data_IF_047154618714
#
_entry.id   IF_047154618714
#
_cell.length_a   1.000
_cell.length_b   1.000
_cell.length_c   1.000
_cell.angle_alpha   90.00
_cell.angle_beta   90.00
_cell.angle_gamma   90.00
#
_symmetry.space_group_name_H-M   'P 1'
#
loop_
_entity.id
_entity.type
_entity.pdbx_description
1 polymer ?
#
# COMPACT_ATOMS: atom_id res chain seq x y z
N UNK A 1 44.52 -23.04 -19.01
CA UNK A 1 42.89 -22.94 -19.10
C UNK A 1 41.65 -23.91 -18.50
N UNK A 2 41.63 -24.98 -18.75
CA UNK A 2 41.01 -25.94 -17.76
C UNK A 2 40.61 -26.42 -16.71
N UNK A 3 42.18 -26.25 -16.16
CA UNK A 3 41.69 -26.17 -14.38
C UNK A 3 41.33 -24.99 -14.19
N UNK A 4 41.41 -24.00 -14.66
CA UNK A 4 41.16 -22.53 -14.15
C UNK A 4 39.37 -22.42 -14.41
N UNK A 5 39.26 -23.20 -15.62
CA UNK A 5 37.90 -23.02 -15.51
C UNK A 5 37.19 -23.71 -14.84
N UNK A 6 37.70 -25.09 -14.35
CA UNK A 6 37.18 -25.89 -13.36
C UNK A 6 36.78 -24.98 -11.78
N UNK A 7 37.95 -24.58 -11.92
CA UNK A 7 38.06 -23.80 -10.38
C UNK A 7 36.97 -22.57 -10.72
N UNK A 8 36.74 -21.80 -11.40
CA UNK A 8 35.83 -21.09 -11.91
C UNK A 8 34.44 -21.22 -11.61
N UNK A 9 34.17 -22.74 -12.23
CA UNK A 9 32.33 -23.45 -11.88
C UNK A 9 32.27 -23.67 -10.87
N UNK A 10 33.08 -24.06 -10.21
CA UNK A 10 33.06 -24.35 -8.63
C UNK A 10 32.66 -23.57 -7.96
N UNK A 11 33.27 -22.33 -8.04
CA UNK A 11 33.93 -21.24 -7.20
C UNK A 11 31.80 -20.56 -7.87
N UNK A 12 31.61 -20.26 -8.70
CA UNK A 12 30.22 -19.80 -8.93
C UNK A 12 29.38 -20.74 -8.56
N UNK A 13 29.36 -22.03 -8.47
CA UNK A 13 28.15 -23.37 -7.89
C UNK A 13 28.33 -22.70 -6.13
N UNK A 14 29.13 -22.98 -5.61
CA UNK A 14 29.86 -22.55 -4.28
C UNK A 14 29.07 -21.14 -3.88
N UNK A 15 29.10 -20.43 -4.50
CA UNK A 15 28.42 -18.99 -4.64
C UNK A 15 26.84 -19.19 -5.04
N UNK A 16 26.61 -19.91 -5.43
CA UNK A 16 24.65 -20.07 -6.32
C UNK A 16 24.66 -20.87 -5.17
N UNK A 17 24.88 -22.26 -4.09
CA UNK A 17 24.69 -22.32 -3.08
C UNK A 17 24.54 -21.67 -1.56
N UNK A 18 25.44 -20.51 -1.59
CA UNK A 18 25.25 -20.19 -0.49
C UNK A 18 23.96 -18.76 -0.99
N UNK A 19 23.62 -18.08 -1.58
CA UNK A 19 22.61 -17.59 -2.20
C UNK A 19 21.34 -18.36 -2.19
N UNK A 20 21.25 -19.43 -2.78
CA UNK A 20 20.11 -20.51 -2.38
C UNK A 20 19.86 -20.49 -0.79
N UNK A 21 21.12 -21.33 0.04
CA UNK A 21 20.95 -21.25 1.62
C UNK A 21 20.50 -19.65 2.32
N UNK A 22 21.23 -18.75 1.63
CA UNK A 22 20.76 -17.17 2.21
C UNK A 22 19.00 -17.02 1.90
N UNK A 23 18.67 -17.30 0.91
CA UNK A 23 17.32 -17.51 0.46
C UNK A 23 16.34 -17.95 1.25
N UNK A 24 16.42 -19.55 1.41
CA UNK A 24 16.07 -20.59 2.35
C UNK A 24 16.07 -20.13 4.20
N UNK A 25 16.94 -19.22 4.07
CA UNK A 25 17.23 -18.97 5.64
C UNK A 25 16.33 -18.30 5.91
N UNK A 26 15.59 -16.86 5.22
CA UNK A 26 14.50 -15.94 5.16
C UNK A 26 12.64 -17.15 5.33
N UNK A 27 12.76 -18.12 4.66
CA UNK A 27 11.84 -19.26 4.75
C UNK A 27 12.04 -19.90 6.64
N UNK A 28 13.42 -20.55 7.02
CA UNK A 28 13.62 -20.77 8.17
C UNK A 28 13.46 -20.16 9.25
N UNK A 29 13.51 -18.50 9.27
CA UNK A 29 13.41 -17.79 10.33
C UNK A 29 12.12 -17.14 10.65
N UNK A 30 10.72 -17.31 9.77
CA UNK A 30 9.24 -17.26 9.55
C UNK A 30 8.98 -17.52 10.53
N UNK A 31 8.17 -16.99 11.52
CA UNK A 31 7.87 -17.49 12.73
C UNK A 31 6.27 -17.74 12.09
N UNK A 32 5.67 -18.68 13.52
CA UNK A 32 3.95 -18.69 12.76
C UNK A 32 3.16 -18.37 13.71
N UNK A 33 2.42 -17.65 13.15
CA UNK A 33 1.83 -16.63 13.89
C UNK A 33 -0.10 -17.34 14.42
N UNK A 34 -1.16 -16.49 15.36
CA UNK A 34 -1.70 -17.14 15.58
C UNK A 34 -2.69 -15.77 15.46
N UNK A 35 -3.41 -15.66 14.87
CA UNK A 35 -4.41 -14.67 14.62
C UNK A 35 -5.76 -14.10 15.54
N UNK A 36 -6.17 -13.11 15.89
CA UNK A 36 -7.88 -13.18 16.71
C UNK A 36 -9.00 -13.63 15.87
N UNK A 37 -8.59 -13.32 14.09
CA UNK A 37 -9.74 -13.35 13.46
C UNK A 37 -10.02 -12.32 13.50
N UNK A 38 -11.27 -12.15 12.26
CA UNK A 38 -11.82 -10.35 11.89
C UNK A 38 -12.74 -10.31 13.67
N UNK A 39 -12.37 -8.85 13.85
CA UNK A 39 -13.07 -8.24 14.77
C UNK A 39 -13.73 -6.69 14.01
N UNK A 40 -14.96 -6.83 13.59
CA UNK A 40 -15.68 -5.64 13.64
C UNK A 40 -15.76 -4.59 14.15
N UNK A 41 -15.66 -2.71 13.68
CA UNK A 41 -15.30 -1.93 14.63
C UNK A 41 -16.95 -1.75 15.00
N UNK A 42 -17.03 -1.08 16.07
CA UNK A 42 -18.11 -1.04 17.08
C UNK A 42 -17.78 0.30 17.92
N UNK A 43 -18.73 0.78 18.24
CA UNK A 43 -18.69 1.80 19.37
C UNK A 43 -20.10 2.84 19.03
N UNK A 44 -20.42 3.25 19.83
CA UNK A 44 -21.12 4.98 19.73
C UNK A 44 -20.34 5.64 19.42
N UNK A 45 -18.88 5.93 19.45
CA UNK A 45 -18.23 7.57 18.64
C UNK A 45 -18.08 6.53 17.49
N UNK A 46 -18.18 7.85 16.74
CA UNK A 46 -17.30 7.87 15.15
C UNK A 46 -16.63 8.72 15.22
N UNK A 47 -15.45 7.84 14.56
CA UNK A 47 -14.23 8.49 13.98
C UNK A 47 -14.02 9.21 12.66
N UNK A 48 -13.81 10.41 12.52
CA UNK A 48 -13.79 11.34 11.18
C UNK A 48 -12.64 11.65 11.06
N UNK A 49 -11.59 10.77 9.92
CA UNK A 49 -10.75 11.34 9.55
C UNK A 49 -10.50 12.88 9.27
N UNK A 50 -11.38 13.35 8.70
CA UNK A 50 -11.26 14.83 8.31
C UNK A 50 -12.11 15.92 9.25
N UNK A 51 -12.12 15.59 10.17
CA UNK A 51 -12.41 16.73 11.64
C UNK A 51 -12.25 18.00 11.40
N UNK A 52 -10.75 17.99 11.39
CA UNK A 52 -9.90 19.00 11.15
C UNK A 52 -8.93 19.51 9.76
N UNK A 53 -9.98 19.05 8.88
CA UNK A 53 -9.71 19.59 7.42
C UNK A 53 -9.57 20.81 7.26
N UNK A 54 -9.01 21.23 6.32
CA UNK A 54 -9.31 22.33 5.38
C UNK A 54 -9.12 22.50 3.87
N UNK A 55 -10.55 23.24 3.23
CA UNK A 55 -10.64 23.09 1.60
C UNK A 55 -9.63 23.47 1.19
N UNK A 56 -8.53 24.61 1.98
CA UNK A 56 -7.40 25.03 1.06
C UNK A 56 -6.71 24.24 1.22
N UNK A 57 -6.05 22.93 1.57
CA UNK A 57 -5.31 22.47 2.24
C UNK A 57 -4.65 20.91 1.23
N UNK A 58 -5.49 20.49 0.52
CA UNK A 58 -5.30 19.63 0.06
C UNK A 58 -3.75 19.76 -0.84
N UNK A 59 -3.07 18.89 -0.90
CA UNK A 59 -1.84 18.67 -1.48
C UNK A 59 -1.91 16.98 -2.23
N UNK A 60 -1.26 17.20 -3.67
CA UNK A 60 -1.49 16.44 -4.56
C UNK A 60 -0.08 15.72 -4.48
N UNK A 61 -0.07 14.27 -4.20
CA UNK A 61 0.85 13.27 -4.04
C UNK A 61 0.77 11.81 -4.72
N UNK A 62 2.18 11.41 -5.10
CA UNK A 62 2.00 10.04 -5.49
C UNK A 62 3.41 9.55 -4.54
N UNK A 63 3.18 8.16 -4.47
CA UNK A 63 3.92 7.44 -3.54
C UNK A 63 4.80 6.68 -4.12
N UNK A 64 4.71 6.24 -5.58
CA UNK A 64 4.71 4.76 -6.24
C UNK A 64 4.98 5.27 -7.84
N UNK A 65 6.44 5.07 -7.69
CA UNK A 65 6.87 5.22 -9.43
C UNK A 65 8.28 4.73 -8.81
N UNK A 66 8.99 4.39 -9.87
CA UNK A 66 10.04 3.46 -10.16
C UNK A 66 11.29 4.31 -11.16
N UNK A 67 12.15 4.73 -10.34
CA UNK A 67 13.32 5.48 -11.64
C UNK A 67 14.64 4.36 -11.87
N UNK A 68 15.47 4.72 -12.70
CA UNK A 68 16.70 3.85 -13.15
C UNK A 68 16.88 3.43 -11.70
N UNK A 69 17.02 2.29 -10.67
CA UNK A 69 17.64 1.29 -9.83
C UNK A 69 18.46 0.07 -10.38
N UNK A 70 19.14 -0.51 -9.93
CA UNK A 70 20.14 -1.24 -10.03
C UNK A 70 20.73 -1.83 -11.57
N UNK A 71 21.31 -0.37 -11.81
CA UNK A 71 21.82 -0.31 -13.21
C UNK A 71 20.86 -0.60 -14.31
N UNK A 72 19.48 -0.47 -13.80
CA UNK A 72 18.32 -0.33 -15.19
C UNK A 72 18.10 -2.18 -15.40
N UNK A 73 18.42 -3.19 -14.21
CA UNK A 73 17.64 -4.19 -14.13
C UNK A 73 16.28 -4.23 -13.73
N UNK A 74 15.69 -3.59 -13.26
CA UNK A 74 14.61 -3.54 -12.85
C UNK A 74 13.71 -3.05 -13.40
N UNK A 75 12.41 -2.76 -13.76
CA UNK A 75 11.23 -1.34 -13.96
C UNK A 75 11.55 -0.05 -13.34
N UNK A 76 11.52 0.39 -14.78
CA UNK A 76 11.96 2.23 -14.29
C UNK A 76 12.85 2.71 -14.79
N UNK A 77 13.44 1.69 -15.79
CA UNK A 77 15.23 1.83 -16.06
C UNK A 77 15.40 3.38 -17.31
N UNK A 78 14.24 3.25 -18.06
CA UNK A 78 13.95 4.83 -18.65
C UNK A 78 13.82 6.19 -17.95
N UNK A 79 13.90 5.83 -16.52
CA UNK A 79 13.33 7.56 -15.96
C UNK A 79 14.50 7.73 -14.32
N UNK A 80 15.00 8.86 -14.61
CA UNK A 80 15.53 9.34 -14.10
C UNK A 80 15.00 10.28 -13.18
N UNK A 81 15.61 10.77 -11.85
CA UNK A 81 14.42 11.08 -10.97
C UNK A 81 14.09 13.01 -10.83
N UNK A 82 14.88 13.54 -12.04
CA UNK A 82 14.71 14.66 -12.79
C UNK A 82 13.65 15.14 -13.38
N UNK A 83 13.89 13.88 -14.16
CA UNK A 83 12.46 13.46 -14.96
C UNK A 83 11.36 13.67 -14.64
N UNK A 84 11.25 12.10 -13.49
CA UNK A 84 9.94 12.30 -12.67
C UNK A 84 9.93 13.40 -12.32
N UNK A 85 10.08 14.04 -11.48
CA UNK A 85 10.05 15.34 -10.27
C UNK A 85 9.61 16.29 -11.61
N UNK A 86 9.76 16.40 -12.73
CA UNK A 86 9.32 17.46 -13.62
C UNK A 86 8.40 16.81 -14.52
N UNK A 87 7.97 15.69 -14.09
CA UNK A 87 6.61 15.23 -14.77
C UNK A 87 5.52 15.63 -13.94
N UNK A 88 5.94 15.70 -13.23
CA UNK A 88 4.79 14.96 -11.82
C UNK A 88 4.72 16.61 -11.40
N UNK A 89 5.13 17.46 -11.47
CA UNK A 89 5.21 18.82 -11.20
C UNK A 89 4.59 19.70 -12.59
N UNK A 90 4.84 19.12 -13.40
CA UNK A 90 3.93 19.47 -14.09
C UNK A 90 2.60 19.67 -14.61
N UNK A 91 2.36 17.88 -14.39
CA UNK A 91 1.15 17.68 -13.60
C UNK A 91 0.06 17.67 -12.41
N UNK A 92 0.54 18.84 -12.01
CA UNK A 92 0.23 19.73 -10.80
C UNK A 92 0.50 18.81 -9.52
N UNK A 93 1.55 17.59 -8.91
CA UNK A 93 1.94 17.39 -7.77
C UNK A 93 2.89 18.04 -6.89
N UNK A 94 2.04 18.14 -5.63
CA UNK A 94 2.93 19.17 -4.62
C UNK A 94 4.46 18.22 -4.32
N UNK A 95 3.98 16.95 -4.43
CA UNK A 95 5.41 15.83 -4.04
C UNK A 95 5.03 14.42 -4.92
N UNK A 96 6.44 13.86 -5.28
CA UNK A 96 5.99 12.72 -5.52
C UNK A 96 7.49 11.92 -4.85
N UNK A 97 7.07 10.91 -4.24
CA UNK A 97 7.95 9.73 -3.77
C UNK A 97 8.39 9.01 -4.30
N UNK A 98 9.61 8.84 -5.04
CA UNK A 98 10.09 7.51 -5.51
C UNK A 98 10.43 6.75 -4.87
N UNK A 99 10.22 5.70 -5.05
CA UNK A 99 10.14 4.36 -4.53
C UNK A 99 10.50 3.00 -5.33
N UNK A 100 11.91 2.89 -5.60
CA UNK A 100 12.59 1.75 -6.21
C UNK A 100 12.33 0.76 -5.12
N UNK A 101 12.74 0.28 -6.18
CA UNK A 101 12.59 -1.38 -5.77
C UNK A 101 13.65 -1.61 -4.46
N UNK A 102 13.50 -2.18 -3.36
CA UNK A 102 14.24 -2.62 -2.17
C UNK A 102 15.57 -1.40 -1.67
N UNK A 103 15.32 -0.15 -2.50
CA UNK A 103 16.06 1.13 -2.54
C UNK A 103 15.32 2.07 -1.56
N UNK A 104 15.90 3.32 -0.80
CA UNK A 104 14.95 4.55 -0.48
C UNK A 104 16.32 5.16 -1.25
N UNK A 105 15.13 5.79 -2.18
CA UNK A 105 15.48 7.30 -3.39
C UNK A 105 16.06 8.12 -2.88
N UNK A 106 17.10 8.71 -2.74
CA UNK A 106 17.66 9.88 -1.82
C UNK A 106 17.46 11.24 -2.51
N UNK A 107 16.85 11.44 -3.99
CA UNK A 107 17.04 12.11 -4.76
C UNK A 107 15.68 13.42 -3.87
N UNK A 108 16.61 14.84 -3.92
CA UNK A 108 16.08 15.97 -2.82
C UNK A 108 15.79 15.64 -1.32
N UNK A 109 16.69 14.65 -0.85
CA UNK A 109 17.05 14.00 0.68
C UNK A 109 16.54 15.53 1.44
N UNK A 110 17.53 16.77 0.99
CA UNK A 110 17.58 17.73 1.92
C UNK A 110 16.74 18.75 1.70
N UNK A 111 15.32 18.23 0.79
CA UNK A 111 14.30 19.27 0.85
C UNK A 111 13.43 19.19 2.30
N UNK A 112 12.56 19.41 2.74
CA UNK A 112 11.63 19.64 3.95
C UNK A 112 10.35 18.39 3.42
N UNK A 113 9.98 18.95 1.85
CA UNK A 113 8.56 18.20 1.46
C UNK A 113 9.52 16.47 1.00
N UNK A 114 10.75 16.16 1.55
CA UNK A 114 10.93 14.87 1.34
C UNK A 114 10.91 13.79 2.02
N UNK A 115 10.00 12.84 1.49
CA UNK A 115 9.64 11.54 2.16
C UNK A 115 10.40 9.86 1.98
N UNK A 116 11.30 9.70 2.45
CA UNK A 116 12.21 8.72 1.99
C UNK A 116 10.89 7.62 2.08
N UNK A 117 10.81 7.34 0.88
CA UNK A 117 10.04 5.79 0.55
C UNK A 117 10.68 4.65 -0.24
N UNK A 118 10.29 3.57 -0.35
CA UNK A 118 10.73 2.50 -1.00
C UNK A 118 9.68 1.14 -1.30
N UNK A 119 9.53 0.91 -2.33
CA UNK A 119 8.90 -0.33 -2.33
C UNK A 119 9.56 -2.06 -2.15
N UNK A 120 8.91 -2.29 -0.98
CA UNK A 120 9.88 -3.73 -0.77
C UNK A 120 9.32 -4.93 -1.06
N UNK A 121 9.68 -5.82 -1.90
CA UNK A 121 9.15 -6.96 -2.13
C UNK A 121 10.37 -7.18 -3.39
N UNK A 122 11.13 -8.69 -3.72
CA UNK A 122 11.50 -9.31 -4.86
C UNK A 122 10.29 -10.94 -5.12
N UNK A 123 9.35 -10.73 -4.16
CA UNK A 123 8.26 -11.93 -4.50
C UNK A 123 8.03 -12.12 -5.63
N UNK A 124 8.30 -13.49 -6.45
CA UNK A 124 7.70 -14.04 -7.78
C UNK A 124 5.93 -13.54 -7.97
N UNK A 125 5.80 -13.45 -7.00
CA UNK A 125 4.11 -13.44 -6.84
C UNK A 125 3.56 -11.96 -6.35
N UNK A 126 4.41 -11.00 -6.57
CA UNK A 126 4.63 -9.42 -6.52
C UNK A 126 3.50 -9.07 -4.87
N UNK A 127 4.02 -10.12 -3.85
CA UNK A 127 3.36 -9.76 -2.73
C UNK A 127 4.32 -8.45 -1.93
N UNK A 128 4.20 -6.94 -2.37
CA UNK A 128 5.21 -5.96 -2.42
C UNK A 128 4.43 -5.03 -1.38
N UNK A 129 5.04 -4.16 -0.84
CA UNK A 129 4.13 -3.04 0.07
C UNK A 129 5.20 -1.60 -0.36
N UNK A 130 4.55 -0.62 -0.20
CA UNK A 130 5.37 0.85 -0.13
C UNK A 130 5.43 0.81 1.00
N UNK A 131 6.97 1.14 1.72
CA UNK A 131 6.81 1.71 2.81
C UNK A 131 7.31 3.40 3.05
N UNK A 132 6.74 3.92 3.18
CA UNK A 132 6.72 5.45 3.62
C UNK A 132 7.22 6.11 5.06
N UNK A 133 7.94 6.78 4.83
CA UNK A 133 8.98 7.45 5.91
C UNK A 133 10.03 6.18 6.00
N UNK A 134 10.42 5.84 5.46
CA UNK A 134 11.41 4.75 5.42
C UNK A 134 13.11 5.21 6.50
N UNK A 135 13.22 4.91 7.69
CA UNK A 135 14.57 4.59 8.19
C UNK A 135 15.82 4.32 7.18
N UNK A 136 15.31 3.10 6.79
CA UNK A 136 16.09 1.75 6.02
C UNK A 136 15.66 1.09 5.45
N UNK A 137 16.14 0.40 4.35
CA UNK A 137 15.42 -0.69 3.39
C UNK A 137 15.76 -2.07 4.41
N UNK A 138 15.17 -2.84 4.13
CA UNK A 138 14.27 -4.08 4.95
C UNK A 138 14.81 -5.07 3.67
N UNK A 139 16.06 -6.20 3.90
CA UNK A 139 16.51 -6.68 3.02
C UNK A 139 15.72 -8.49 2.90
N UNK A 140 15.53 -8.20 4.37
CA UNK A 140 14.28 -9.63 3.90
C UNK A 140 12.96 -9.96 3.73
N UNK A 141 13.12 -10.60 2.71
CA UNK A 141 11.60 -11.23 2.04
C UNK A 141 11.60 -12.76 1.46
N UNK A 142 10.38 -13.36 0.96
CA UNK A 142 10.52 -14.49 0.36
C UNK A 142 10.26 -14.57 -0.73
N UNK A 143 11.41 -15.05 -1.90
CA UNK A 143 11.16 -14.93 -3.12
C UNK A 143 10.01 -15.99 -4.15
N UNK A 144 9.91 -16.35 -3.04
CA UNK A 144 8.47 -17.45 -4.19
C UNK A 144 7.57 -17.56 -2.88
N UNK A 145 7.02 -18.88 -2.48
CA UNK A 145 5.38 -18.73 -2.17
C UNK A 145 5.59 -17.87 -0.26
N UNK A 146 4.23 -17.33 0.21
CA UNK A 146 4.22 -17.06 1.33
C UNK A 146 2.91 -16.98 1.77
N UNK A 147 2.86 -17.67 3.44
CA UNK A 147 1.86 -18.39 4.22
C UNK A 147 0.95 -16.51 4.45
N UNK A 148 -0.10 -16.55 5.08
CA UNK A 148 -0.62 -15.89 5.73
C UNK A 148 0.65 -15.57 7.00
N UNK A 149 0.93 -16.48 7.80
CA UNK A 149 1.86 -15.96 8.97
C UNK A 149 3.24 -15.68 8.21
N UNK A 150 3.72 -15.51 7.28
CA UNK A 150 4.68 -15.20 6.44
C UNK A 150 4.43 -13.63 5.78
N UNK A 151 3.44 -13.30 5.63
CA UNK A 151 2.75 -11.79 5.42
C UNK A 151 2.70 -11.27 6.26
N UNK A 152 2.39 -11.64 7.20
CA UNK A 152 2.30 -10.77 8.61
C UNK A 152 3.60 -10.84 8.94
N UNK A 153 4.60 -11.33 9.33
CA UNK A 153 6.05 -11.30 9.29
C UNK A 153 6.59 -10.38 9.11
N UNK A 154 6.99 -10.39 7.52
CA UNK A 154 7.22 -8.90 6.22
C UNK A 154 6.55 -7.92 7.44
N UNK A 155 5.37 -7.53 7.35
CA UNK A 155 4.84 -6.42 7.79
C UNK A 155 5.12 -6.09 9.41
N UNK A 156 5.12 -6.98 9.90
CA UNK A 156 5.31 -6.77 11.33
C UNK A 156 6.95 -6.05 11.48
N UNK A 157 8.10 -6.41 10.51
CA UNK A 157 9.41 -6.19 10.34
C UNK A 157 9.60 -4.72 9.53
N UNK A 158 8.63 -4.20 8.71
CA UNK A 158 8.81 -3.44 7.86
C UNK A 158 8.17 -1.95 8.75
N UNK A 159 7.34 -2.26 9.70
CA UNK A 159 7.21 -1.69 10.62
C UNK A 159 7.82 -0.75 11.51
N UNK A 160 8.77 -1.69 11.92
CA UNK A 160 10.16 -1.43 12.76
C UNK A 160 10.32 -0.30 11.98
N UNK A 161 10.44 0.19 10.97
CA UNK A 161 11.61 1.11 10.19
C UNK A 161 10.70 1.78 8.99
N UNK A 162 9.74 1.71 8.72
CA UNK A 162 9.03 2.62 8.61
C UNK A 162 7.77 3.00 9.29
N UNK A 163 7.24 4.49 9.30
CA UNK A 163 5.93 5.00 9.42
C UNK A 163 4.76 4.80 9.03
N UNK A 164 4.53 4.34 8.16
CA UNK A 164 3.59 3.57 7.09
C UNK A 164 3.64 2.72 6.11
N UNK A 165 2.95 1.47 5.78
CA UNK A 165 3.16 0.43 5.05
C UNK A 165 1.98 0.60 4.34
N UNK A 166 2.24 1.00 3.34
CA UNK A 166 1.09 -0.06 2.42
C UNK A 166 1.07 -1.23 1.72
N UNK A 167 0.00 -2.29 1.79
CA UNK A 167 -0.32 -3.06 1.39
C UNK A 167 0.01 -2.67 -0.39
N UNK A 168 1.08 -2.68 -1.50
CA UNK A 168 0.89 -2.53 -2.45
C UNK A 168 0.29 -3.26 -3.61
N UNK A 169 -0.61 -3.00 -4.38
CA UNK A 169 -1.31 -3.41 -5.62
C UNK A 169 -1.88 -4.68 -4.81
N UNK A 170 -2.51 -5.01 -4.11
CA UNK A 170 -2.55 -5.97 -3.85
C UNK A 170 -3.63 -7.27 -5.02
N UNK A 171 -3.97 -7.33 -6.06
CA UNK A 171 -4.84 -7.57 -6.84
C UNK A 171 -3.72 -7.97 -8.07
N UNK A 172 -2.40 -7.86 -7.97
CA UNK A 172 -1.84 -8.10 -8.80
C UNK A 172 -0.74 -9.39 -8.29
N UNK A 173 -1.25 -10.60 -9.18
CA UNK A 173 -0.98 -11.73 -9.17
C UNK A 173 -1.39 -12.86 -7.76
N UNK A 174 -2.17 -12.12 -7.65
CA UNK A 174 -2.71 -12.00 -5.84
C UNK A 174 -1.62 -12.45 -4.66
N UNK A 175 -0.88 -11.39 -4.74
CA UNK A 175 0.17 -10.81 -3.83
C UNK A 175 -0.74 -10.65 -2.54
N UNK A 176 -1.68 -10.43 -2.37
CA UNK A 176 -2.71 -10.68 -1.12
C UNK A 176 -4.08 -10.82 -1.72
N UNK A 177 -4.63 -11.89 -1.11
CA UNK A 177 -5.80 -12.49 -1.19
C UNK A 177 -7.16 -11.61 -0.31
N UNK A 178 -8.00 -11.45 -1.03
CA UNK A 178 -9.44 -11.24 -0.25
C UNK A 178 -9.22 -11.61 1.60
N UNK A 179 -9.14 -13.12 1.73
CA UNK A 179 -8.78 -13.95 2.94
C UNK A 179 -7.42 -13.05 3.62
N UNK A 180 -6.35 -12.90 3.01
CA UNK A 180 -5.42 -12.37 3.73
C UNK A 180 -6.33 -11.09 4.35
N UNK A 181 -6.67 -10.25 3.99
CA UNK A 181 -7.44 -9.23 4.52
C UNK A 181 -8.30 -9.18 6.00
N UNK A 182 -8.82 -10.22 5.86
CA UNK A 182 -9.36 -10.89 7.07
C UNK A 182 -8.68 -10.89 8.30
N UNK A 183 -7.27 -11.35 8.20
CA UNK A 183 -6.86 -11.48 9.46
C UNK A 183 -5.41 -10.60 9.39
N UNK A 184 -4.72 -10.29 8.65
CA UNK A 184 -3.74 -9.31 8.33
C UNK A 184 -3.30 -8.17 9.36
N UNK A 185 -2.87 -7.83 10.23
CA UNK A 185 -2.80 -6.58 10.97
C UNK A 185 -1.81 -5.48 10.57
N UNK A 186 -1.45 -4.32 11.47
CA UNK A 186 -0.26 -3.38 11.36
C UNK A 186 -0.09 -2.72 10.10
N UNK A 187 -0.94 -3.06 9.18
CA UNK A 187 -0.04 -1.90 8.00
C UNK A 187 -1.28 -0.73 8.17
N UNK A 188 -1.06 0.54 7.37
CA UNK A 188 -1.46 1.52 7.78
C UNK A 188 -2.22 1.76 6.51
N UNK A 189 -2.10 1.25 5.65
CA UNK A 189 -2.48 1.72 3.84
C UNK A 189 -2.67 0.64 3.29
N UNK A 190 -4.03 0.91 2.21
CA UNK A 190 -3.79 -0.13 1.20
C UNK A 190 -3.66 0.43 -0.20
N UNK A 191 -2.65 -0.06 -0.90
CA UNK A 191 -2.91 0.74 -2.91
C UNK A 191 -4.59 -0.21 -3.42
N UNK A 192 -5.35 0.65 -2.59
CA UNK A 192 -6.54 0.83 -3.45
C UNK A 192 -7.21 1.11 -5.03
N UNK A 193 -6.30 2.01 -4.98
CA UNK A 193 -5.84 2.48 -6.74
C UNK A 193 -4.76 2.72 -7.28
N UNK A 194 -4.24 1.36 -8.14
CA UNK A 194 -2.87 1.65 -8.91
C UNK A 194 -3.42 1.61 -10.16
N UNK A 195 -2.11 2.18 -11.00
CA UNK A 195 -2.70 2.39 -12.53
C UNK A 195 -3.25 1.02 -13.20
N UNK A 196 -3.20 0.01 -12.79
CA UNK A 196 -3.81 -0.79 -13.59
C UNK A 196 -4.88 -1.85 -12.90
N UNK A 197 -4.79 -1.73 -11.55
CA UNK A 197 -5.50 -2.31 -10.34
C UNK A 197 -6.78 -1.58 -9.46
N UNK A 198 -7.99 -2.11 -9.19
CA UNK A 198 -8.61 -1.98 -8.35
C UNK A 198 -8.95 -2.65 -7.25
N UNK A 199 -8.87 -2.44 -6.22
CA UNK A 199 -8.43 -3.58 -4.74
C UNK A 199 -10.16 -3.08 -4.09
N UNK A 200 -11.04 -2.48 -4.27
CA UNK A 200 -12.21 -1.93 -3.55
C UNK A 200 -12.28 -3.00 -2.27
N UNK A 201 -12.96 -4.58 -2.95
CA UNK A 201 -13.20 -5.77 -2.48
C UNK A 201 -11.92 -5.97 -1.07
N UNK A 202 -10.80 -6.09 -1.49
CA UNK A 202 -10.08 -5.84 -0.55
C UNK A 202 -9.72 -4.80 0.52
N UNK A 203 -9.85 -3.59 0.10
CA UNK A 203 -10.34 -2.80 1.39
C UNK A 203 -11.23 -2.52 2.05
N UNK A 204 -12.65 -3.15 1.60
CA UNK A 204 -13.82 -3.36 2.49
C UNK A 204 -13.68 -4.23 3.20
N UNK A 205 -13.03 -5.57 2.74
CA UNK A 205 -12.40 -7.05 4.22
C UNK A 205 -11.83 -6.67 5.13
N UNK A 206 -10.74 -5.50 4.72
CA UNK A 206 -9.46 -5.37 5.58
C UNK A 206 -10.79 -4.03 6.98
N UNK A 207 -11.08 -3.11 6.34
CA UNK A 207 -12.31 -2.93 7.16
C UNK A 207 -12.91 -3.30 8.10
N UNK A 208 -14.12 -3.98 7.25
CA UNK A 208 -15.28 -5.07 7.89
C UNK A 208 -14.50 -5.89 8.81
N UNK A 209 -13.03 -6.29 8.75
CA UNK A 209 -12.58 -7.45 9.63
C UNK A 209 -11.80 -6.61 10.68
N UNK A 210 -11.99 -5.15 11.07
CA UNK A 210 -11.31 -4.13 11.65
C UNK A 210 -9.79 -3.71 11.62
N UNK A 211 -9.70 -4.20 10.23
CA UNK A 211 -8.28 -3.14 10.20
C UNK A 211 -8.35 -2.46 9.87
N UNK A 212 -7.46 -0.67 10.74
CA UNK A 212 -7.85 0.74 10.07
C UNK A 212 -6.77 0.88 8.85
N UNK A 213 -7.38 0.96 7.64
CA UNK A 213 -6.35 0.44 6.36
C UNK A 213 -6.94 1.78 5.87
N UNK A 214 -6.18 2.63 5.29
CA UNK A 214 -6.44 3.56 4.64
C UNK A 214 -6.26 4.03 3.26
N UNK A 215 -6.83 4.31 2.67
CA UNK A 215 -6.80 4.65 1.21
C UNK A 215 -5.23 5.23 0.72
N UNK A 216 -4.63 4.47 -0.31
CA UNK A 216 -3.51 5.18 -1.18
C UNK A 216 -3.78 4.58 -2.21
N UNK A 217 -3.40 6.07 -3.19
CA UNK A 217 -3.55 5.75 -4.56
C UNK A 217 -2.34 6.48 -5.14
N UNK A 218 -2.13 5.76 -6.07
CA UNK A 218 -0.86 5.55 -6.63
C UNK A 218 -1.03 5.11 -8.27
N UNK A 219 -0.43 6.43 -9.29
CA UNK A 219 -0.28 5.36 -10.52
C UNK A 219 0.86 4.17 -11.00
N UNK A 220 2.33 3.90 -10.15
CA UNK A 220 3.15 2.47 -9.80
C UNK A 220 3.61 2.96 -11.85
N UNK A 221 4.29 3.92 -12.12
CA UNK A 221 4.65 4.03 -12.89
C UNK A 221 6.14 4.07 -13.39
N UNK A 222 6.16 2.99 -14.76
CA UNK A 222 7.37 2.73 -14.94
C UNK A 222 8.12 3.12 -16.12
N UNK A 223 7.81 4.22 -17.24
CA UNK A 223 7.52 5.12 -17.59
C UNK A 223 7.40 6.27 -17.69
N UNK A 224 7.83 7.51 -16.94
CA UNK A 224 6.93 8.52 -17.00
C UNK A 224 6.31 9.39 -18.12
N UNK A 225 7.31 9.00 -19.41
CA UNK A 225 7.06 9.82 -21.07
C UNK A 225 5.36 9.31 -21.61
N UNK A 226 5.32 8.39 -20.79
CA UNK A 226 4.01 7.21 -21.34
C UNK A 226 2.54 7.87 -20.60
N UNK A 227 2.31 8.87 -21.14
CA UNK A 227 0.82 9.55 -20.60
C UNK A 227 0.17 8.49 -19.46
N UNK A 228 -0.29 7.42 -20.39
CA UNK A 228 -0.64 6.38 -19.50
C UNK A 228 -0.49 5.70 -18.47
N UNK A 229 0.63 6.13 -17.87
CA UNK A 229 0.99 5.30 -16.82
C UNK A 229 1.54 6.57 -15.62
N UNK A 230 1.31 8.28 -15.66
CA UNK A 230 1.06 9.23 -14.92
C UNK A 230 0.20 9.92 -14.39
N UNK A 231 -0.26 10.80 -13.30
CA UNK A 231 -1.17 11.32 -13.83
C UNK A 231 -2.92 11.22 -13.31
N UNK A 232 -2.92 9.54 -13.08
CA UNK A 232 -3.88 9.36 -13.39
C UNK A 232 -5.11 8.80 -11.84
N UNK A 233 -3.62 7.93 -10.97
CA UNK A 233 -4.31 7.91 -9.95
C UNK A 233 -3.31 8.11 -8.86
N UNK A 234 -3.90 9.12 -7.80
CA UNK A 234 -3.06 9.69 -6.88
C UNK A 234 -3.73 10.04 -5.17
N UNK A 235 -3.33 10.52 -4.44
CA UNK A 235 -3.74 10.38 -3.48
C UNK A 235 -3.98 12.14 -2.56
N UNK A 236 -4.87 12.50 -2.28
CA UNK A 236 -4.80 14.10 -2.16
C UNK A 236 -4.98 13.90 -0.72
N UNK A 237 -3.66 14.56 0.19
CA UNK A 237 -3.33 14.80 1.58
C UNK A 237 -3.81 16.32 1.71
N UNK A 238 -4.74 15.84 3.05
CA UNK A 238 -5.43 17.43 3.68
C UNK A 238 -4.12 17.85 4.96
N UNK A 239 -3.08 18.68 4.48
CA UNK A 239 -1.57 19.23 5.56
C UNK A 239 -1.44 20.30 5.36
N UNK A 240 -1.27 21.31 6.22
CA UNK A 240 -0.99 22.71 5.83
C UNK A 240 -0.18 23.28 5.55
N UNK A 241 0.57 22.12 5.10
CA UNK A 241 1.85 22.45 4.44
C UNK A 241 2.56 21.19 3.63
N UNK A 242 3.30 21.42 2.61
CA UNK A 242 4.33 19.74 2.19
C UNK A 242 5.26 19.40 2.93
N UNK A 243 5.64 20.25 4.26
CA UNK A 243 6.73 19.53 4.94
C UNK A 243 6.45 17.91 5.49
N UNK A 244 7.37 17.24 5.26
CA UNK A 244 7.45 15.53 5.50
C UNK A 244 6.17 15.06 6.64
N UNK A 245 6.84 15.80 8.14
CA UNK A 245 6.16 15.62 8.83
C UNK A 245 4.21 15.97 9.65
N UNK A 246 4.04 17.13 8.55
CA UNK A 246 2.75 17.39 8.62
C UNK A 246 2.05 16.47 7.65
N UNK A 247 2.60 16.19 6.53
CA UNK A 247 2.27 14.97 5.52
C UNK A 247 1.83 13.53 5.91
N UNK A 248 2.72 13.07 6.88
CA UNK A 248 2.99 11.79 7.56
C UNK A 248 1.83 12.31 8.93
N UNK A 249 1.68 13.32 9.56
CA UNK A 249 0.58 13.38 10.48
C UNK A 249 -0.78 13.47 10.01
N UNK A 250 -1.48 13.86 8.91
CA UNK A 250 -2.30 13.57 7.91
C UNK A 250 -2.36 12.16 7.48
N UNK A 251 -1.86 11.61 7.32
CA UNK A 251 -1.88 10.20 6.14
C UNK A 251 -2.00 9.23 7.39
N UNK A 252 -0.88 9.50 8.61
CA UNK A 252 -1.37 8.67 9.88
C UNK A 252 -2.89 8.60 10.07
N UNK A 253 -3.33 9.74 10.39
CA UNK A 253 -4.85 10.19 10.77
C UNK A 253 -6.08 9.91 9.63
N UNK A 254 -5.67 9.39 8.46
CA UNK A 254 -6.41 9.03 7.11
C UNK A 254 -7.09 10.35 6.60
N UNK A 255 -6.41 11.43 7.03
CA UNK A 255 -7.02 13.07 6.57
C UNK A 255 -6.24 12.93 4.84
N UNK A 256 -7.30 11.95 4.17
CA UNK A 256 -6.34 11.89 2.38
C UNK A 256 -7.57 11.24 1.77
N UNK A 257 -7.84 11.24 0.64
CA UNK A 257 -8.45 10.74 -0.33
C UNK A 257 -7.76 10.17 -1.68
N UNK A 258 -8.11 9.06 -2.02
CA UNK A 258 -7.68 8.33 -3.18
C UNK A 258 -8.69 8.73 -4.27
N UNK A 259 -7.71 9.09 -5.56
CA UNK A 259 -8.36 9.82 -6.75
C UNK A 259 -8.14 8.58 -7.85
N UNK A 260 -9.29 8.38 -8.39
CA UNK A 260 -8.99 8.01 -9.97
C UNK A 260 -9.65 8.64 -10.69
N UNK A 261 -8.89 9.32 -11.54
CA UNK A 261 -8.84 10.66 -12.70
C UNK A 261 -9.18 9.82 -13.45
N UNK A 262 -10.50 10.25 -14.23
CA UNK A 262 -10.70 9.76 -15.39
C UNK A 262 -9.58 9.30 -16.57
N UNK A 263 -9.43 8.40 -17.24
CA UNK A 263 -8.08 8.14 -18.01
C UNK A 263 -8.70 7.99 -19.35
N UNK A 264 -8.26 9.07 -20.71
CA UNK A 264 -8.06 9.27 -22.00
C UNK A 264 -7.06 8.30 -22.39
N UNK A 265 -7.02 7.21 -23.58
CA UNK A 265 -5.88 6.32 -23.74
C UNK A 265 -5.38 7.61 -24.43
N UNK A 266 -3.91 7.46 -24.68
CA UNK A 266 -3.29 8.05 -25.40
C UNK A 266 -3.07 9.52 -25.49
N UNK A 267 -3.59 10.38 -24.12
CA UNK A 267 -3.87 11.44 -24.24
C UNK A 267 -2.66 12.33 -24.83
N UNK A 268 -2.37 13.12 -25.17
CA UNK A 268 -1.13 13.68 -25.37
C UNK A 268 -1.44 14.64 -24.39
N UNK A 269 0.32 13.94 -23.39
CA UNK A 269 0.81 14.68 -21.93
C UNK A 269 0.85 16.53 -22.03
N UNK A 270 0.74 17.53 -22.72
CA UNK A 270 0.73 18.69 -22.71
C UNK A 270 -1.22 18.65 -22.30
N UNK A 271 -2.43 18.13 -23.01
CA UNK A 271 -3.22 18.21 -22.36
C UNK A 271 -3.80 17.47 -21.74
N UNK A 272 -2.86 16.23 -21.14
CA UNK A 272 -3.17 15.71 -19.71
C UNK A 272 -2.58 16.81 -18.61
N UNK A 273 -2.01 17.75 -19.06
CA UNK A 273 -1.49 18.64 -17.75
C UNK A 273 -2.24 19.61 -17.81
N UNK A 274 -2.94 19.93 -18.61
CA UNK A 274 -3.95 21.25 -18.44
C UNK A 274 -4.80 20.59 -17.64
N UNK A 275 -5.86 19.14 -17.90
CA UNK A 275 -6.53 18.79 -17.74
C UNK A 275 -6.57 18.11 -15.60
N UNK A 276 -5.05 17.61 -15.72
CA UNK A 276 -4.96 17.53 -14.39
C UNK A 276 -5.08 18.63 -13.23
N UNK A 277 -4.58 19.72 -13.23
CA UNK A 277 -5.28 21.41 -13.01
C UNK A 277 -6.33 21.52 -12.65
N UNK A 278 -7.23 20.54 -13.35
CA UNK A 278 -8.48 21.00 -13.26
C UNK A 278 -9.17 20.09 -12.05
N UNK A 279 -9.53 20.31 -10.62
CA UNK A 279 -10.06 19.30 -10.05
C UNK A 279 -10.93 19.77 -9.25
N UNK A 280 -12.04 18.80 -8.66
CA UNK A 280 -12.95 19.63 -8.07
C UNK A 280 -12.48 19.53 -6.50
N UNK A 281 -12.84 19.90 -5.73
CA UNK A 281 -12.58 20.14 -4.37
C UNK A 281 -13.01 19.66 -3.07
N UNK A 282 -13.15 18.84 -2.55
CA UNK A 282 -13.77 18.47 -1.06
C UNK A 282 -13.94 19.71 0.07
N UNK A 283 -14.54 20.20 0.08
CA UNK A 283 -15.00 21.56 1.50
C UNK A 283 -15.68 21.31 2.32
N UNK A 284 -16.49 19.75 3.02
CA UNK A 284 -16.44 19.50 4.39
C UNK A 284 -16.97 18.08 3.86
N UNK A 285 -16.02 17.56 5.23
CA UNK A 285 -16.80 16.17 5.67
C UNK A 285 -17.23 16.13 7.21
N UNK A 286 -18.61 16.60 7.90
CA UNK A 286 -18.87 16.66 8.74
C UNK A 286 -19.67 15.62 9.55
N UNK A 287 -19.17 15.18 10.79
CA UNK A 287 -20.00 13.79 11.85
C UNK A 287 -20.55 14.39 12.83
N UNK A 288 -22.12 14.93 13.07
CA UNK A 288 -22.88 15.07 13.80
C UNK A 288 -23.42 13.96 14.55
N UNK A 289 -23.20 13.50 15.48
CA UNK A 289 -23.67 12.48 16.22
C UNK A 289 -23.78 10.93 15.52
N UNK A 290 -24.66 11.06 14.52
CA UNK A 290 -24.80 9.84 13.38
C UNK A 290 -25.09 10.53 12.37
N UNK A 291 -24.72 11.56 12.01
CA UNK A 291 -25.72 11.55 10.82
C UNK A 291 -24.00 12.76 10.19
N UNK A 292 -23.84 12.19 8.85
CA UNK A 292 -22.42 12.34 8.01
C UNK A 292 -22.94 13.22 6.70
N UNK A 293 -22.24 14.43 6.99
CA UNK A 293 -23.20 15.15 5.60
C UNK A 293 -21.19 15.54 5.18
N UNK A 294 -21.44 15.45 3.51
CA UNK A 294 -20.49 15.76 2.83
C UNK A 294 -20.71 16.98 1.76
N UNK A 295 -19.64 17.70 1.76
CA UNK A 295 -19.88 19.15 0.64
C UNK A 295 -18.04 18.68 -0.42
N UNK A 296 -19.34 19.24 -1.29
CA UNK A 296 -18.15 19.59 -2.30
C UNK A 296 -18.25 20.56 -3.02
N UNK A 297 -17.08 21.68 -3.70
CA UNK A 297 -17.40 22.77 -4.50
C UNK A 297 -18.12 22.98 -5.70
N UNK A 298 -18.73 21.59 -6.40
CA UNK A 298 -18.68 21.51 -7.66
C UNK A 298 -20.09 20.34 -7.88
N UNK A 299 -21.13 20.10 -8.77
CA UNK A 299 -22.13 19.19 -8.50
C UNK A 299 -21.27 17.62 -9.50
N UNK A 300 -21.35 16.82 -8.22
CA UNK A 300 -21.40 15.52 -8.21
C UNK A 300 -22.68 15.17 -9.22
N UNK A 301 -22.38 14.03 -10.38
CA UNK A 301 -23.12 12.93 -10.40
C UNK A 301 -23.47 12.21 -9.96
N UNK A 302 -22.92 11.04 -8.80
CA UNK A 302 -23.50 10.80 -7.64
C UNK A 302 -22.16 10.70 -6.81
N UNK A 303 -22.97 10.97 -5.42
CA UNK A 303 -22.41 10.67 -4.09
C UNK A 303 -22.92 9.20 -3.70
N UNK A 304 -21.90 7.67 -3.60
CA UNK A 304 -22.60 6.94 -2.72
C UNK A 304 -21.85 6.87 -1.60
N UNK A 305 -22.68 6.27 -0.51
CA UNK A 305 -22.11 5.78 0.72
C UNK A 305 -22.23 3.93 0.67
N UNK A 306 -20.74 3.89 1.17
CA UNK A 306 -20.89 2.55 1.00
C UNK A 306 -20.29 2.00 2.28
N UNK A 307 -20.88 0.72 2.78
CA UNK A 307 -20.83 0.17 4.22
C UNK A 307 -20.09 -1.30 4.27
N UNK A 308 -20.13 -2.12 4.96
CA UNK A 308 -19.63 -3.30 5.73
C UNK A 308 -19.53 -4.24 4.09
N UNK A 309 -18.47 -4.74 3.94
CA UNK A 309 -18.49 -5.47 2.54
C UNK A 309 -18.53 -4.67 1.32
N UNK A 310 -18.75 -3.64 0.75
CA UNK A 310 -18.46 -3.18 -0.30
C UNK A 310 -20.53 -2.60 -0.45
N UNK A 311 -21.36 -2.84 0.29
CA UNK A 311 -22.84 -2.70 0.41
C UNK A 311 -22.73 -1.22 -0.03
N UNK A 312 -23.47 -1.23 -1.04
CA UNK A 312 -24.18 0.14 -1.28
C UNK A 312 -25.13 0.83 -0.11
N UNK A 313 -24.81 1.66 0.22
CA UNK A 313 -26.09 2.05 1.50
C UNK A 313 -26.94 3.15 0.96
N UNK A 314 -26.61 4.25 0.33
CA UNK A 314 -27.33 5.36 -0.37
C UNK A 314 -26.52 5.96 -1.66
N UNK A 315 -27.49 6.52 -2.43
CA UNK A 315 -26.67 7.10 -3.82
C UNK A 315 -27.59 8.54 -3.43
N UNK A 316 -26.40 9.60 -3.81
CA UNK A 316 -27.92 10.96 -4.12
C UNK A 316 -27.02 11.56 -4.98
N UNK A 317 -28.16 12.02 -6.35
CA UNK A 317 -27.52 12.22 -7.50
C UNK A 317 -27.71 13.68 -7.71
N UNK A 318 -26.47 14.37 -8.95
CA UNK A 318 -26.69 15.78 -9.21
C UNK A 318 -26.71 17.12 -8.08
N UNK A 319 -25.59 16.29 -7.15
CA UNK A 319 -25.59 17.33 -5.55
C UNK A 319 -24.37 17.55 -5.85
N UNK A 320 -24.01 18.93 -4.90
CA UNK A 320 -22.84 18.83 -3.92
C UNK A 320 -22.81 18.75 -2.43
N UNK A 321 -24.33 18.48 -2.38
CA UNK A 321 -24.12 18.42 -0.81
C UNK A 321 -24.83 17.18 -0.77
N UNK A 322 -24.33 16.38 0.08
CA UNK A 322 -24.66 15.11 0.74
C UNK A 322 -25.39 14.86 1.78
N UNK A 323 -25.98 14.11 2.57
CA UNK A 323 -26.47 13.64 4.08
C UNK A 323 -26.70 12.20 3.98
N UNK A 324 -26.13 11.67 4.82
CA UNK A 324 -26.36 10.13 5.18
C UNK A 324 -26.05 9.82 7.16
N UNK A 325 -27.04 9.38 7.42
CA UNK A 325 -27.29 8.54 8.93
C UNK A 325 -26.58 7.17 8.70
N UNK A 326 -25.46 7.37 9.51
CA UNK A 326 -25.20 6.14 9.70
C UNK A 326 -25.48 5.14 10.75
N UNK A 327 -25.81 3.99 9.92
CA UNK A 327 -26.74 3.16 11.16
C UNK A 327 -25.91 2.39 12.04
N UNK A 328 -26.49 2.20 13.34
CA UNK A 328 -25.83 1.42 14.33
C UNK A 328 -25.20 0.35 13.84
N UNK A 329 -25.83 -0.69 13.20
CA UNK A 329 -24.95 -1.58 12.81
C UNK A 329 -23.78 -1.34 11.79
N UNK A 330 -23.91 -0.19 11.09
CA UNK A 330 -22.71 -0.21 9.70
C UNK A 330 -21.27 -0.25 10.74
N UNK A 331 -20.36 -1.10 10.89
CA UNK A 331 -18.95 -0.54 11.43
C UNK A 331 -18.34 0.21 10.77
N UNK A 332 -18.36 0.66 9.73
CA UNK A 332 -17.99 1.94 9.27
C UNK A 332 -18.69 2.35 7.88
N UNK A 333 -18.43 3.44 7.47
CA UNK A 333 -18.82 4.04 5.69
C UNK A 333 -17.79 4.99 5.54
N UNK A 334 -17.39 4.38 3.91
CA UNK A 334 -16.90 5.33 3.04
C UNK A 334 -18.01 5.75 2.34
N UNK A 335 -16.98 6.55 0.93
CA UNK A 335 -17.88 7.86 0.10
C UNK A 335 -17.00 7.49 -0.53
N UNK A 336 -17.93 7.26 -1.66
CA UNK A 336 -17.42 7.72 -3.11
C UNK A 336 -17.97 8.96 -3.96
N UNK A 337 -17.37 9.69 -4.44
CA UNK A 337 -18.02 10.86 -5.25
C UNK A 337 -17.63 11.06 -6.97
N UNK A 338 -18.69 10.47 -7.63
CA UNK A 338 -18.37 10.62 -9.28
C UNK A 338 -18.88 11.77 -9.41
N UNK A 339 -17.96 12.48 -10.25
CA UNK A 339 -18.27 13.56 -11.04
C UNK A 339 -18.88 13.50 -12.51
N UNK A 340 -18.95 14.15 -13.36
CA UNK A 340 -19.84 14.08 -14.95
C UNK A 340 -18.66 14.15 -15.56
N UNK A 341 -17.00 14.63 -14.78
CA UNK A 341 -15.82 13.90 -15.79
C UNK A 341 -15.48 12.80 -16.05
N UNK A 342 -16.80 11.70 -15.31
CA UNK A 342 -15.90 10.42 -14.49
C UNK A 342 -14.53 10.27 -14.18
N UNK A 343 -14.20 11.00 -13.23
CA UNK A 343 -13.43 11.28 -12.00
C UNK A 343 -14.22 10.65 -10.69
N UNK A 344 -13.20 9.86 -9.91
CA UNK A 344 -13.91 9.30 -8.71
C UNK A 344 -13.80 9.86 -7.83
N UNK A 345 -13.61 10.12 -6.43
CA UNK A 345 -13.17 10.79 -4.96
C UNK A 345 -13.90 9.74 -4.36
N UNK A 346 -12.26 8.66 -3.55
CA UNK A 346 -12.46 7.67 -2.56
C UNK A 346 -12.12 8.42 -1.10
N UNK A 347 -12.98 8.59 -0.35
CA UNK A 347 -13.02 8.98 1.01
C UNK A 347 -12.64 7.82 2.02
N UNK A 348 -11.97 8.15 2.78
CA UNK A 348 -11.23 7.23 4.06
C UNK A 348 -12.19 7.08 4.50
N UNK A 349 -12.59 6.15 5.44
CA UNK A 349 -14.40 6.19 6.03
C UNK A 349 -14.29 6.55 7.69
N UNK A 350 -15.40 6.70 7.90
CA UNK A 350 -16.13 7.26 9.18
C UNK A 350 -15.71 5.79 9.86
N UNK A 351 -15.41 5.54 11.06
CA UNK A 351 -14.83 4.26 11.57
C UNK A 351 -15.71 4.29 13.40
N UNK A 352 -16.75 3.27 13.40
CA UNK A 352 -17.32 2.93 14.68
C UNK A 352 -15.63 2.57 15.87
N UNK A 353 -15.50 3.52 16.51
CA UNK A 353 -14.94 3.06 18.34
C UNK A 353 -15.71 3.32 19.48
N UNK A 354 -14.81 2.59 20.35
CA UNK A 354 -15.52 2.09 21.55
C UNK A 354 -14.19 2.87 22.40
N UNK A 355 -14.04 3.39 23.69
CA UNK A 355 -12.89 4.15 24.46
C UNK A 355 -13.04 5.74 23.90
N UNK A 356 -11.24 5.97 24.59
CA UNK A 356 -10.87 7.03 24.42
C UNK A 356 -10.26 7.27 22.87
N UNK A 357 -9.60 6.10 22.15
CA UNK A 357 -8.81 6.15 20.65
C UNK A 357 -9.27 5.06 20.17
N UNK A 358 -9.52 5.41 18.71
CA UNK A 358 -9.12 4.77 17.36
C UNK A 358 -8.29 3.70 17.42
N UNK A 359 -8.76 2.23 18.45
CA UNK A 359 -7.73 1.11 18.00
C UNK A 359 -8.38 -0.02 17.40
N UNK A 360 -7.84 -0.57 17.17
CA UNK A 360 -8.05 -2.15 16.02
C UNK A 360 -8.00 -3.01 17.19
N UNK A 361 -9.12 -4.07 17.52
CA UNK A 361 -9.34 -5.18 18.07
C UNK A 361 -8.81 -6.14 17.88
N UNK A 362 -8.64 -6.29 16.63
CA UNK A 362 -8.02 -7.41 15.81
C UNK A 362 -6.58 -7.56 15.88
N UNK A 363 -5.80 -8.91 15.91
CA UNK A 363 -4.53 -8.98 16.76
C UNK A 363 -3.83 -9.73 16.01
N UNK A 364 -2.49 -9.80 15.48
CA UNK A 364 -1.64 -10.92 15.25
C UNK A 364 -0.66 -11.32 16.16
N UNK A 365 -0.67 -12.49 16.82
CA UNK A 365 1.05 -12.26 17.73
C UNK A 365 1.62 -13.73 17.94
N UNK A 366 2.86 -14.28 17.10
CA UNK A 366 3.63 -14.99 17.20
C UNK A 366 3.35 -16.37 18.19
N UNK A 367 3.23 -17.23 17.87
CA UNK A 367 2.86 -18.55 18.45
C UNK A 367 4.06 -19.62 18.51
N UNK A 368 4.64 -19.16 19.61
CA UNK A 368 6.26 -19.76 19.86
C UNK A 368 5.94 -21.28 20.01
N UNK A 369 4.92 -21.95 20.22
CA UNK A 369 4.76 -23.53 20.58
C UNK A 369 4.84 -23.88 18.86
N UNK A 370 3.83 -23.26 18.39
CA UNK A 370 3.61 -24.07 16.68
C UNK A 370 5.25 -23.27 15.82
N UNK A 371 5.61 -22.12 16.33
CA UNK A 371 6.83 -22.03 15.46
C UNK A 371 8.17 -22.57 15.92
N UNK A 372 8.39 -23.65 17.05
CA UNK A 372 8.98 -24.59 18.05
C UNK A 372 8.93 -25.49 16.87
N UNK A 373 7.62 -26.02 16.43
CA UNK A 373 7.14 -27.05 16.41
C UNK A 373 7.71 -27.55 14.40
N UNK A 374 7.58 -26.68 13.69
CA UNK A 374 7.95 -26.04 12.47
C UNK A 374 9.44 -26.02 12.19
N UNK A 375 10.00 -25.50 13.03
CA UNK A 375 11.74 -25.33 12.78
C UNK A 375 11.86 -27.02 13.45
N UNK A 376 11.52 -27.67 14.32
CA UNK A 376 11.98 -28.61 14.42
C UNK A 376 11.64 -29.72 13.21
N UNK A 377 10.54 -29.52 12.20
CA UNK A 377 10.39 -30.55 11.63
C UNK A 377 11.32 -30.11 10.30
N UNK A 378 11.88 -28.94 10.29
CA UNK A 378 12.43 -28.48 9.05
C UNK A 378 13.43 -29.15 9.65
N UNK A 379 14.59 -29.04 11.00
CA UNK A 379 15.62 -29.65 10.95
C UNK A 379 16.01 -31.20 10.90
N UNK A 380 14.65 -32.12 11.28
CA UNK A 380 14.56 -33.50 10.62
C UNK A 380 14.75 -33.30 9.50
N UNK A 381 13.67 -32.46 8.36
CA UNK A 381 13.70 -32.76 6.96
C UNK A 381 15.46 -32.20 6.36
N UNK A 382 15.87 -31.54 7.38
CA UNK A 382 17.35 -31.65 6.81
C UNK A 382 18.08 -32.55 7.16
N UNK A 383 17.86 -33.06 8.07
CA UNK A 383 18.80 -34.54 8.67
C UNK A 383 18.19 -35.45 7.43
N UNK A 384 17.11 -35.69 7.27
CA UNK A 384 16.78 -36.55 6.25
C UNK A 384 17.22 -36.48 4.73
N UNK A 385 17.29 -35.31 4.04
CA UNK A 385 18.12 -34.87 3.56
C UNK A 385 19.70 -34.92 3.04
N UNK A 386 20.55 -34.62 4.76
CA UNK A 386 21.73 -35.08 4.42
C UNK A 386 22.01 -36.79 4.82
N UNK A 387 20.92 -37.29 5.27
CA UNK A 387 21.24 -39.04 5.25
C UNK A 387 21.14 -39.26 4.14
N UNK A 388 19.87 -39.08 3.22
CA UNK A 388 19.82 -39.54 1.51
C UNK A 388 20.69 -38.94 1.11
N UNK A 389 21.57 -38.13 0.98
CA UNK A 389 22.59 -37.60 0.05
C UNK A 389 23.72 -38.77 0.54
N UNK A 390 23.96 -38.45 1.74
CA UNK A 390 25.23 -39.64 1.86
C UNK A 390 25.15 -40.84 1.16
N UNK A 391 23.74 -41.48 1.94
CA UNK A 391 23.73 -42.82 1.46
C UNK A 391 24.13 -43.05 -0.29
N UNK A 392 23.40 -42.10 -1.28
CA UNK A 392 23.45 -41.39 -2.44
C UNK A 392 24.85 -41.95 -2.93
N UNK A 393 26.05 -40.86 -1.97
CA UNK A 393 27.65 -40.77 -2.23
C UNK A 393 28.60 -41.99 -2.19
N UNK A 394 27.97 -43.15 -1.47
CA UNK A 394 28.07 -43.92 -1.16
C UNK A 394 27.97 -45.55 -2.16
N UNK A 395 26.38 -45.24 -2.90
CA UNK A 395 26.66 -46.35 -4.41
C UNK A 395 26.62 -45.80 -5.34
N UNK A 396 27.09 -44.68 -5.51
CA UNK A 396 27.82 -43.92 -6.83
C UNK A 396 29.69 -43.48 -6.05
#
# INVERSE_FOLDING_TARGET
MKVIFRFFKRFLLVMLVMLIGMLLMFYLLAPVYQFSGPVPFSGKKIYNPYTNMRSSDWKKYNFQVQSKAWMGITSGRDNTNTLIDSIYHQLGYDHVATSDYQKINSYQSEQPAYIPTYEHGYNAFKTHQVCIGAKKVLWTDLILWQSLSMKQWIIDLLQKDSRFVVLAHPLLRNGYTINDMKYLTNYQGIEVLNNLRVSLEHWDEALGSGQIAWIISNDDAHDVRNSNEVGRRFTLINSPSTNNEDIMAALEKGNAIGVDFYRISDEPMEEKIIRSRILPSLISVEVSHDSLIVTIDSLAKEIRFVGHGGKLLKTVHHTNLAFFVIPITEPYVRTEIEFDSHSVFYLNPMIRYSGNDLITSKKASINPSATLRLRILYFILALVMAYLYRRYRIKN
#
